data_IF_855650521495
#
_entry.id   IF_855650521495
#
_cell.length_a   1.000
_cell.length_b   1.000
_cell.length_c   1.000
_cell.angle_alpha   90.00
_cell.angle_beta   90.00
_cell.angle_gamma   90.00
#
_symmetry.space_group_name_H-M   'P 1'
#
loop_
_entity.id
_entity.type
_entity.pdbx_description
1 polymer ?
#
# COMPACT_ATOMS: atom_id res chain seq x y z
N UNK A 1 -3.54 -1.16 19.32
CA UNK A 1 -1.92 -0.77 18.79
C UNK A 1 -1.36 0.44 19.66
N UNK A 2 -0.40 0.74 20.01
CA UNK A 2 -0.01 1.85 20.70
C UNK A 2 0.18 3.09 20.14
N UNK A 3 0.07 4.49 20.37
CA UNK A 3 0.40 5.69 19.77
C UNK A 3 1.66 5.20 19.34
N UNK A 4 2.64 5.31 20.33
CA UNK A 4 4.12 5.07 19.77
C UNK A 4 4.10 4.39 18.33
N UNK A 5 3.28 2.91 18.21
CA UNK A 5 3.32 2.16 16.94
C UNK A 5 2.70 2.59 15.60
N UNK A 6 2.05 3.36 16.30
CA UNK A 6 1.22 4.24 14.87
C UNK A 6 2.14 5.34 14.26
N UNK A 7 2.87 6.14 14.70
CA UNK A 7 3.43 7.27 15.01
C UNK A 7 4.94 7.07 14.03
N UNK A 8 5.32 5.24 14.49
CA UNK A 8 6.37 5.04 14.09
C UNK A 8 6.27 4.56 12.60
N UNK A 9 5.02 3.72 12.50
CA UNK A 9 4.66 3.34 10.96
C UNK A 9 4.05 4.91 10.19
N UNK A 10 3.55 6.08 10.57
CA UNK A 10 3.64 7.31 9.64
C UNK A 10 4.66 7.78 9.80
N UNK A 11 5.69 7.84 10.55
CA UNK A 11 6.91 7.85 10.11
C UNK A 11 7.93 6.91 9.37
N UNK A 12 7.77 5.69 8.82
CA UNK A 12 8.40 5.12 8.07
C UNK A 12 7.62 5.41 6.86
N UNK A 13 6.12 5.38 6.89
CA UNK A 13 5.53 5.48 5.52
C UNK A 13 6.07 6.97 4.73
N UNK A 14 6.72 8.21 5.41
CA UNK A 14 7.10 9.40 4.76
C UNK A 14 8.31 9.26 4.57
N UNK A 15 8.81 8.01 4.47
CA UNK A 15 10.66 7.95 4.04
C UNK A 15 10.01 7.16 2.83
N UNK A 16 9.46 6.32 2.45
CA UNK A 16 8.93 5.40 1.14
C UNK A 16 8.08 6.25 0.03
N UNK A 17 8.72 6.62 -0.67
CA UNK A 17 7.95 6.98 -2.07
C UNK A 17 8.12 6.61 -3.20
N UNK A 18 6.99 5.69 -3.42
CA UNK A 18 7.55 5.09 -5.03
C UNK A 18 6.12 4.75 -5.42
N UNK A 19 5.84 4.58 -6.83
CA UNK A 19 5.00 4.69 -7.59
C UNK A 19 3.67 2.93 -7.63
N UNK A 20 4.32 2.26 -6.94
CA UNK A 20 3.71 1.14 -6.36
C UNK A 20 4.06 1.14 -4.96
N UNK A 21 4.07 1.81 -3.96
CA UNK A 21 3.69 2.11 -2.78
C UNK A 21 2.22 2.36 -2.56
N UNK A 22 1.75 2.02 -1.66
CA UNK A 22 0.99 3.43 -1.14
C UNK A 22 1.14 4.49 -0.48
N UNK A 23 0.56 5.59 -1.44
CA UNK A 23 1.39 6.65 -0.76
C UNK A 23 0.40 7.78 0.45
N UNK A 24 1.05 7.64 1.12
CA UNK A 24 0.74 8.73 2.71
C UNK A 24 0.69 10.41 1.80
N UNK A 25 -0.94 10.72 2.34
CA UNK A 25 -1.25 11.84 2.13
C UNK A 25 -0.54 12.95 3.24
N UNK A 26 -1.35 12.72 4.38
CA UNK A 26 -1.17 13.34 5.40
C UNK A 26 -1.70 12.68 6.82
N UNK A 27 -0.49 13.12 7.94
CA UNK A 27 -1.09 12.22 9.49
C UNK A 27 -1.61 13.34 10.03
N UNK A 28 -2.93 13.29 11.11
CA UNK A 28 -3.03 14.00 12.01
C UNK A 28 -3.04 13.92 13.52
N UNK A 29 -2.17 14.55 13.50
CA UNK A 29 -1.27 13.88 15.37
C UNK A 29 -1.90 15.50 16.57
N UNK A 30 -2.65 16.47 16.03
CA UNK A 30 -2.83 17.28 17.13
C UNK A 30 -3.59 17.13 18.20
N UNK A 31 -4.81 15.97 18.43
CA UNK A 31 -5.92 15.64 18.93
C UNK A 31 -6.22 14.37 18.72
N UNK A 32 -6.44 13.57 19.40
CA UNK A 32 -7.07 12.01 19.82
C UNK A 32 -8.33 12.28 18.93
N UNK A 33 -9.08 11.05 18.22
CA UNK A 33 -7.90 10.13 17.77
C UNK A 33 -7.11 10.81 16.06
N UNK A 34 -5.71 9.71 16.39
CA UNK A 34 -4.38 10.06 15.15
C UNK A 34 -5.67 9.27 13.91
N UNK A 35 -4.70 10.36 12.97
CA UNK A 35 -5.54 9.20 11.37
C UNK A 35 -4.23 9.73 10.73
N UNK A 36 -4.26 8.32 10.10
CA UNK A 36 -3.24 8.86 9.01
C UNK A 36 -3.70 8.86 7.56
N UNK A 37 -3.50 9.38 6.64
CA UNK A 37 -4.59 9.44 5.65
C UNK A 37 -3.87 9.34 4.35
N UNK A 38 -3.92 8.11 3.93
CA UNK A 38 -3.26 7.44 2.08
C UNK A 38 -4.42 7.60 1.10
N UNK A 39 -3.37 7.64 -0.08
CA UNK A 39 -4.33 7.01 -1.10
C UNK A 39 -5.68 5.95 -0.81
N UNK A 40 -6.70 6.23 -2.03
CA UNK A 40 -7.58 4.87 -1.99
C UNK A 40 -7.20 3.90 -3.03
N UNK A 41 -7.27 2.49 -2.82
CA UNK A 41 -6.96 1.73 -3.35
C UNK A 41 -8.42 1.01 -3.82
N UNK A 42 -9.20 1.61 -5.35
CA UNK A 42 -10.50 1.36 -5.39
C UNK A 42 -11.15 -0.23 -5.47
N UNK A 43 -9.82 -1.01 -5.90
CA UNK A 43 -10.23 -2.26 -6.12
C UNK A 43 -9.90 -3.17 -4.71
N UNK A 44 -9.69 -2.16 -3.71
CA UNK A 44 -8.97 -3.15 -2.06
C UNK A 44 -7.35 -3.82 -2.08
N UNK A 45 -8.26 -5.29 -1.70
CA UNK A 45 -6.97 -6.03 -1.45
C UNK A 45 -6.53 -6.51 -2.96
N UNK A 46 -5.42 -6.99 -2.95
CA UNK A 46 -4.96 -7.70 -3.91
C UNK A 46 -5.50 -9.26 -3.99
N UNK A 47 -5.56 -10.06 -2.75
CA UNK A 47 -5.67 -11.49 -2.50
C UNK A 47 -8.30 -11.24 -3.06
N UNK A 48 -8.54 -10.22 -2.28
CA UNK A 48 -9.41 -10.25 -2.55
C UNK A 48 -10.04 -10.24 -4.31
N UNK A 49 -9.22 -9.19 -4.61
CA UNK A 49 -9.17 -8.77 -6.12
C UNK A 49 -8.95 -9.90 -6.90
N UNK A 50 -7.89 -11.10 -6.72
CA UNK A 50 -7.96 -11.85 -7.83
C UNK A 50 -9.08 -13.20 -7.18
N UNK A 51 -9.63 -13.59 -6.04
CA UNK A 51 -10.43 -13.80 -6.13
C UNK A 51 -12.60 -13.34 -6.57
N UNK A 52 -12.24 -12.95 -7.07
CA UNK A 52 -13.27 -12.04 -7.67
C UNK A 52 -13.64 -12.69 -8.58
N UNK A 53 -14.33 -12.44 -9.43
CA UNK A 53 -14.97 -12.53 -10.62
C UNK A 53 -14.67 -12.17 -12.03
N UNK A 54 -13.90 -10.67 -11.52
CA UNK A 54 -13.10 -9.76 -12.31
C UNK A 54 -12.12 -10.42 -11.94
N UNK A 55 -11.49 -10.62 -11.38
CA UNK A 55 -9.57 -11.35 -10.75
C UNK A 55 -9.24 -12.55 -11.50
N UNK A 56 -10.60 -13.61 -11.57
CA UNK A 56 -10.69 -14.85 -12.08
C UNK A 56 -10.18 -15.21 -13.67
N UNK A 57 -10.94 -13.77 -14.20
CA UNK A 57 -11.01 -13.70 -15.63
C UNK A 57 -9.52 -13.35 -16.16
N UNK A 58 -8.66 -12.71 -15.02
CA UNK A 58 -7.02 -12.22 -15.57
C UNK A 58 -6.35 -13.27 -16.60
N UNK A 59 -5.56 -12.72 -17.54
CA UNK A 59 -4.92 -13.78 -17.89
C UNK A 59 -3.56 -13.84 -17.77
N UNK A 60 -3.00 -14.80 -17.98
CA UNK A 60 -1.31 -14.78 -17.64
C UNK A 60 -0.18 -14.03 -17.50
N UNK A 61 -0.07 -13.38 -18.25
CA UNK A 61 0.55 -11.79 -18.35
C UNK A 61 0.46 -10.88 -17.54
N UNK A 62 -0.61 -10.61 -17.35
CA UNK A 62 -0.85 -10.07 -16.13
C UNK A 62 -0.96 -9.99 -14.74
N UNK A 63 -0.87 -11.44 -14.34
CA UNK A 63 -0.51 -11.65 -13.26
C UNK A 63 1.03 -12.22 -13.01
N UNK A 64 1.26 -12.35 -14.00
CA UNK A 64 3.03 -12.06 -13.90
C UNK A 64 3.41 -10.28 -13.49
N UNK A 65 2.73 -9.37 -14.50
CA UNK A 65 2.95 -8.04 -14.00
C UNK A 65 2.49 -7.67 -12.67
N UNK A 66 1.05 -8.16 -12.25
CA UNK A 66 1.34 -7.80 -10.84
C UNK A 66 2.48 -8.14 -9.53
N UNK A 67 3.11 -9.58 -10.54
CA UNK A 67 4.17 -10.35 -9.53
C UNK A 67 5.45 -9.22 -9.52
N UNK A 68 5.77 -8.55 -10.78
CA UNK A 68 6.63 -7.75 -10.94
C UNK A 68 6.21 -6.50 -9.87
N UNK A 69 4.93 -6.03 -10.23
CA UNK A 69 5.02 -4.71 -9.62
C UNK A 69 5.35 -4.45 -8.05
N UNK A 70 4.92 -5.95 -7.49
CA UNK A 70 5.35 -6.51 -5.71
C UNK A 70 6.22 -6.43 -5.61
N UNK A 71 6.85 -6.77 -6.36
CA UNK A 71 8.84 -7.47 -6.04
C UNK A 71 9.61 -6.24 -6.17
N UNK A 72 9.12 -4.91 -6.07
CA UNK A 72 10.04 -3.98 -6.42
C UNK A 72 10.99 -3.51 -5.17
N UNK A 73 10.72 -3.96 -3.93
CA UNK A 73 11.95 -4.35 -2.88
C UNK A 73 13.34 -4.41 -3.33
N UNK A 74 13.52 -5.27 -4.47
CA UNK A 74 14.70 -6.06 -4.67
C UNK A 74 16.05 -4.65 -5.91
N UNK A 75 14.83 -3.60 -5.98
CA UNK A 75 15.18 -2.67 -6.94
C UNK A 75 15.39 -1.27 -6.53
N UNK A 76 15.21 -0.72 -4.97
CA UNK A 76 14.74 0.60 -4.45
C UNK A 76 16.11 0.32 -3.48
N UNK A 77 16.91 -0.35 -3.46
CA UNK A 77 17.78 -0.52 -2.28
C UNK A 77 19.44 0.19 -3.59
N UNK A 78 19.20 0.35 -3.91
CA UNK A 78 20.23 0.37 -5.28
C UNK A 78 20.44 2.22 -5.65
#
# INVERSE_FOLDING_TARGET
MSVQAFLEEANLMKTLQHDKLVRLYAVVTKEEPIYIITEFMAKGSLLDFLKSDEGSKLLLPKLIDFSAQVNFKKYAEN
#
